data_IF_865891031520
#
_entry.id   IF_865891031520
#
_cell.length_a   1.000
_cell.length_b   1.000
_cell.length_c   1.000
_cell.angle_alpha   90.00
_cell.angle_beta   90.00
_cell.angle_gamma   90.00
#
_symmetry.space_group_name_H-M   'P 1'
#
loop_
_entity.id
_entity.type
_entity.pdbx_description
1 polymer ?
#
# COMPACT_ATOMS: atom_id res chain seq x y z
N UNK A 1 -18.93 -18.30 14.27
CA UNK A 1 -17.81 -17.57 13.65
C UNK A 1 -16.92 -18.38 13.60
N UNK A 2 -16.48 -19.38 12.70
CA UNK A 2 -15.53 -20.35 12.41
C UNK A 2 -14.29 -19.52 12.70
N UNK A 3 -12.86 -19.87 13.45
CA UNK A 3 -12.00 -18.88 13.84
C UNK A 3 -11.55 -18.10 12.59
N UNK A 4 -10.98 -19.37 11.45
CA UNK A 4 -10.15 -19.34 9.93
C UNK A 4 -11.36 -18.38 9.13
N UNK A 5 -12.49 -18.24 9.13
CA UNK A 5 -13.63 -17.72 8.48
C UNK A 5 -13.80 -16.02 9.05
N UNK A 6 -13.36 -15.63 9.89
CA UNK A 6 -13.12 -14.36 10.53
C UNK A 6 -11.51 -13.71 10.14
N UNK A 7 -10.28 -14.85 9.99
CA UNK A 7 -9.19 -14.07 9.17
C UNK A 7 -9.37 -14.26 7.74
N UNK A 8 -10.44 -14.99 7.30
CA UNK A 8 -10.14 -14.85 5.64
C UNK A 8 -10.66 -13.76 5.48
N UNK A 9 -11.95 -13.68 5.78
CA UNK A 9 -12.67 -12.67 5.53
C UNK A 9 -11.48 -11.03 5.63
N UNK A 10 -11.32 -11.08 7.03
CA UNK A 10 -10.36 -9.83 7.46
C UNK A 10 -9.72 -9.60 5.88
N UNK A 11 -8.70 -10.84 5.84
CA UNK A 11 -7.74 -10.88 4.62
C UNK A 11 -8.14 -10.18 3.39
N UNK A 12 -9.22 -10.79 3.28
CA UNK A 12 -10.03 -10.49 2.01
C UNK A 12 -10.60 -8.96 1.78
N UNK A 13 -11.20 -8.66 3.26
CA UNK A 13 -11.45 -7.08 3.36
C UNK A 13 -9.75 -6.30 2.73
N UNK A 14 -9.10 -6.52 3.59
CA UNK A 14 -7.64 -5.66 3.63
C UNK A 14 -7.34 -5.67 2.28
N UNK A 15 -7.09 -6.72 1.15
CA UNK A 15 -6.79 -6.88 -0.19
C UNK A 15 -7.72 -5.63 -0.49
N UNK A 16 -9.24 -6.38 -0.44
CA UNK A 16 -10.08 -5.23 -1.41
C UNK A 16 -9.67 -3.55 -0.81
N UNK A 17 -9.75 -3.49 0.16
CA UNK A 17 -9.35 -1.95 0.81
C UNK A 17 -8.05 -1.08 0.19
N UNK A 18 -7.11 -2.21 0.06
CA UNK A 18 -5.67 -2.02 -0.47
C UNK A 18 -6.00 -1.80 -2.15
N UNK A 19 -7.03 -2.38 -2.54
CA UNK A 19 -6.96 -2.45 -3.93
C UNK A 19 -7.68 -1.54 -4.58
N UNK A 20 -8.58 -0.47 -3.64
CA UNK A 20 -9.35 0.49 -3.56
C UNK A 20 -8.55 1.34 -3.50
N UNK A 21 -7.39 1.71 -2.34
CA UNK A 21 -6.99 2.43 -2.16
C UNK A 21 -5.62 2.83 -3.64
N UNK A 22 -5.01 2.00 -4.26
CA UNK A 22 -3.97 1.89 -5.26
C UNK A 22 -4.83 2.42 -6.48
N UNK A 23 -5.81 2.17 -6.47
CA UNK A 23 -6.73 2.72 -7.41
C UNK A 23 -7.25 4.14 -7.78
N UNK A 24 -8.24 4.22 -6.45
CA UNK A 24 -8.61 5.83 -6.39
C UNK A 24 -7.31 6.74 -5.97
N UNK A 25 -6.09 6.54 -4.88
CA UNK A 25 -5.63 7.67 -4.67
C UNK A 25 -4.50 8.16 -5.99
N UNK A 26 -4.31 9.41 -6.01
CA UNK A 26 -3.42 9.94 -6.83
C UNK A 26 -1.98 10.28 -6.39
N UNK A 27 -1.63 10.25 -5.08
CA UNK A 27 -0.88 10.35 -4.58
C UNK A 27 0.30 9.22 -4.11
N UNK A 28 1.65 9.49 -4.92
CA UNK A 28 2.59 7.98 -4.92
C UNK A 28 2.77 7.38 -3.60
N UNK A 29 2.44 8.38 -2.55
CA UNK A 29 3.22 7.64 -1.30
C UNK A 29 1.87 7.02 -0.95
N UNK A 30 0.99 7.23 -1.08
CA UNK A 30 -0.27 6.69 -0.83
C UNK A 30 -0.44 4.96 -1.74
N UNK A 31 -0.42 5.44 -3.30
CA UNK A 31 -0.47 4.26 -3.47
C UNK A 31 0.83 2.71 -2.86
N UNK A 32 1.68 3.84 -2.55
CA UNK A 32 2.85 2.49 -1.78
C UNK A 32 2.56 1.90 -0.45
N UNK A 33 1.28 2.66 0.23
CA UNK A 33 0.83 2.37 1.41
C UNK A 33 -0.24 1.09 0.94
N UNK A 34 -1.24 1.88 -0.05
CA UNK A 34 -1.77 0.57 -0.26
C UNK A 34 -1.38 -0.72 -1.06
N UNK A 35 -0.29 -0.43 -1.65
CA UNK A 35 0.17 -1.83 -2.22
C UNK A 35 0.71 -2.63 -1.15
N UNK A 36 1.65 -1.89 0.43
CA UNK A 36 1.59 -2.67 0.86
C UNK A 36 0.55 -3.32 2.33
N UNK A 37 -0.93 -2.94 2.00
CA UNK A 37 -1.62 -3.14 2.49
C UNK A 37 -2.45 -4.28 1.62
N UNK A 38 -2.45 -4.28 0.67
CA UNK A 38 -2.37 -5.80 -0.27
C UNK A 38 -1.64 -7.18 0.35
N UNK A 39 -0.64 -6.48 -0.02
CA UNK A 39 0.47 -7.38 0.84
C UNK A 39 0.45 -7.91 2.15
N UNK A 40 -0.08 -7.19 3.20
CA UNK A 40 -0.40 -7.87 4.26
C UNK A 40 -1.84 -8.70 4.15
N UNK A 41 -2.78 -8.40 3.66
CA UNK A 41 -3.71 -9.22 3.53
C UNK A 41 -3.61 -10.19 2.39
N UNK A 42 -3.19 -10.59 1.66
CA UNK A 42 -2.22 -11.87 1.03
C UNK A 42 -1.45 -12.67 2.50
N UNK A 43 -0.74 -12.47 2.92
CA UNK A 43 0.41 -12.65 4.16
C UNK A 43 -0.49 -13.50 5.13
N UNK A 44 -1.70 -12.09 5.52
CA UNK A 44 -2.85 -12.94 6.65
C UNK A 44 -3.91 -14.19 6.22
N UNK A 45 -3.78 -14.00 4.63
CA UNK A 45 -4.53 -15.33 3.86
C UNK A 45 -3.51 -16.33 4.06
N UNK A 46 -2.35 -16.75 3.84
CA UNK A 46 -1.48 -17.93 4.04
C UNK A 46 -1.28 -17.74 5.08
N UNK A 47 -1.26 -17.52 6.33
CA UNK A 47 -1.43 -17.59 7.87
C UNK A 47 -2.33 -18.50 8.04
N UNK A 48 -3.38 -18.09 7.56
CA UNK A 48 -4.84 -18.93 7.83
C UNK A 48 -4.50 -20.51 7.23
N UNK A 49 -3.75 -20.38 6.20
CA UNK A 49 -3.69 -21.71 5.44
C UNK A 49 -3.27 -22.74 6.10
N UNK A 50 -2.03 -21.83 6.70
CA UNK A 50 -0.20 -22.26 7.20
C UNK A 50 -0.72 -23.20 8.48
N UNK A 51 -2.11 -22.47 9.12
CA UNK A 51 -2.37 -23.01 10.88
C UNK A 51 -3.11 -24.13 10.29
N UNK A 52 -3.79 -23.82 9.16
CA UNK A 52 -5.20 -25.46 8.55
C UNK A 52 -4.01 -26.70 8.04
N UNK A 53 -3.04 -26.19 7.66
CA UNK A 53 -2.37 -26.82 7.20
C UNK A 53 -1.40 -28.06 8.37
N UNK A 54 -0.98 -26.96 9.25
CA UNK A 54 -0.34 -27.37 10.73
C UNK A 54 -1.49 -28.39 11.66
N UNK A 55 -2.74 -27.81 11.31
CA UNK A 55 -3.28 -29.11 12.00
C UNK A 55 -3.69 -30.47 11.60
N UNK A 56 -3.26 -30.36 10.49
CA UNK A 56 -3.48 -31.49 9.93
C UNK A 56 -2.16 -32.73 10.25
N UNK A 57 -1.00 -31.99 10.25
CA UNK A 57 0.32 -32.20 10.51
C UNK A 57 0.80 -32.80 12.16
N UNK A 58 0.06 -31.85 12.95
CA UNK A 58 -0.41 -32.20 14.74
C UNK A 58 -0.96 -33.30 14.54
N UNK A 59 -2.38 -33.57 14.15
CA UNK A 59 -3.15 -34.82 13.79
C UNK A 59 -2.44 -35.84 12.86
N UNK A 60 -1.63 -36.16 12.20
CA UNK A 60 -0.24 -37.21 11.81
C UNK A 60 0.42 -37.21 12.90
N UNK A 61 0.98 -36.85 14.14
CA UNK A 61 1.53 -37.19 15.06
C UNK A 61 3.56 -36.61 14.89
N UNK A 62 3.42 -35.31 13.73
CA UNK A 62 4.51 -34.84 13.25
C UNK A 62 4.62 -33.66 14.22
N UNK A 63 3.87 -33.31 15.27
CA UNK A 63 4.31 -32.23 16.62
C UNK A 63 4.44 -31.16 15.77
N UNK A 64 4.24 -30.57 15.04
CA UNK A 64 4.36 -29.21 14.48
C UNK A 64 3.18 -28.38 14.18
N UNK A 65 2.82 -27.22 15.27
CA UNK A 65 1.73 -26.47 15.20
C UNK A 65 1.23 -25.53 13.89
N UNK A 66 1.67 -25.79 12.66
CA UNK A 66 1.87 -25.04 11.65
C UNK A 66 2.43 -26.08 10.41
N UNK A 67 2.33 -25.43 9.18
CA UNK A 67 2.70 -25.79 7.58
C UNK A 67 3.80 -25.07 7.97
N UNK A 68 5.26 -25.70 7.71
CA UNK A 68 6.03 -25.09 7.98
C UNK A 68 6.48 -24.23 6.27
N UNK A 69 5.61 -24.77 5.19
CA UNK A 69 6.25 -23.79 3.91
C UNK A 69 5.70 -22.65 3.90
N UNK A 70 4.00 -22.60 3.81
CA UNK A 70 3.50 -21.40 3.82
C UNK A 70 4.10 -20.41 5.42
N UNK A 71 4.29 -20.79 6.07
CA UNK A 71 5.02 -20.37 6.89
C UNK A 71 6.32 -19.44 6.72
N UNK A 72 7.27 -19.93 6.56
CA UNK A 72 8.26 -19.61 5.37
C UNK A 72 8.28 -18.54 4.44
N UNK A 73 7.14 -18.94 3.68
CA UNK A 73 6.89 -17.80 2.11
C UNK A 73 6.62 -16.67 2.51
N UNK A 74 5.65 -16.69 3.87
CA UNK A 74 4.92 -15.09 4.79
C UNK A 74 6.11 -14.47 5.18
N UNK A 75 7.42 -15.11 6.15
CA UNK A 75 8.55 -14.24 6.69
C UNK A 75 9.28 -13.64 5.12
N UNK A 76 9.85 -14.68 4.42
CA UNK A 76 10.76 -14.28 3.06
C UNK A 76 9.69 -13.20 2.56
N UNK A 77 8.24 -13.04 1.99
CA UNK A 77 7.68 -12.43 1.53
C UNK A 77 7.65 -10.77 2.27
N UNK A 78 7.28 -10.99 3.34
CA UNK A 78 7.47 -9.72 4.33
C UNK A 78 8.58 -8.97 4.39
N UNK A 79 10.12 -9.41 4.08
CA UNK A 79 10.93 -9.13 4.05
C UNK A 79 11.48 -8.12 2.49
N UNK A 80 10.89 -8.96 1.80
CA UNK A 80 11.24 -8.59 0.39
C UNK A 80 10.26 -7.19 0.04
N UNK A 81 8.77 -7.14 0.58
CA UNK A 81 8.03 -6.10 0.98
C UNK A 81 8.86 -5.12 1.27
N UNK A 82 9.08 -5.05 2.35
CA UNK A 82 9.60 -4.42 3.03
C UNK A 82 11.18 -3.52 2.30
N UNK A 83 11.82 -4.07 1.96
CA UNK A 83 12.97 -3.71 0.79
C UNK A 83 12.46 -3.06 -0.34
N UNK A 84 11.27 -3.82 -0.86
CA UNK A 84 10.39 -2.49 -2.20
C UNK A 84 10.07 -1.46 -1.58
N UNK A 85 9.45 -1.70 -0.70
CA UNK A 85 9.30 -0.19 0.05
C UNK A 85 9.94 0.75 0.48
N UNK A 86 11.03 0.07 1.02
CA UNK A 86 12.29 1.27 1.69
C UNK A 86 12.88 2.10 -0.11
N UNK A 87 12.65 1.09 -0.84
CA UNK A 87 13.65 1.68 -2.70
C UNK A 87 12.53 2.37 -3.08
N UNK A 88 11.21 1.98 -3.07
CA UNK A 88 10.08 2.96 -3.43
C UNK A 88 10.08 4.52 -3.06
N UNK A 89 9.90 4.00 -1.57
CA UNK A 89 10.22 5.40 -0.50
C UNK A 89 11.57 6.21 -1.00
N UNK A 90 12.57 5.87 -0.49
CA UNK A 90 13.77 6.20 -1.51
C UNK A 90 13.92 6.94 -2.76
N UNK A 91 13.75 6.23 -3.68
CA UNK A 91 13.26 7.09 -5.15
C UNK A 91 12.09 8.12 -5.46
N UNK A 92 11.21 7.97 -4.27
CA UNK A 92 10.61 9.00 -4.27
C UNK A 92 10.48 10.33 -4.05
N UNK A 93 11.56 10.23 -2.72
CA UNK A 93 12.00 11.25 -2.50
C UNK A 93 13.72 11.81 -3.51
N UNK A 94 14.34 11.37 -3.99
CA UNK A 94 15.21 11.20 -4.89
C UNK A 94 14.83 12.20 -5.93
N UNK A 95 13.51 11.81 -6.54
CA UNK A 95 12.24 12.57 -7.38
C UNK A 95 11.64 13.91 -6.75
N UNK A 96 11.86 13.73 -5.54
CA UNK A 96 11.34 15.21 -5.13
C UNK A 96 12.39 16.10 -5.09
N UNK A 97 13.14 15.67 -4.70
CA UNK A 97 14.63 16.77 -4.85
C UNK A 97 15.25 17.62 -6.21
N UNK A 98 15.30 16.36 -6.98
CA UNK A 98 15.12 16.66 -8.43
C UNK A 98 14.32 17.67 -8.92
N UNK A 99 13.19 17.09 -8.30
CA UNK A 99 11.73 17.89 -8.83
C UNK A 99 11.52 19.68 -8.47
N UNK A 100 12.52 20.08 -7.66
CA UNK A 100 12.00 21.10 -6.94
C UNK A 100 10.73 20.84 -6.07
N UNK A 101 9.80 19.78 -5.72
CA UNK A 101 8.57 19.58 -5.48
C UNK A 101 8.98 19.82 -3.60
N UNK A 102 7.99 20.51 -2.96
CA UNK A 102 7.98 20.73 -1.71
C UNK A 102 6.60 19.57 -1.17
N UNK A 103 5.58 18.71 -2.04
CA UNK A 103 4.53 18.25 -2.02
C UNK A 103 4.62 16.66 -2.60
N UNK A 104 4.69 15.84 -2.07
CA UNK A 104 4.73 14.43 -2.71
C UNK A 104 3.07 14.45 -3.25
N UNK A 105 2.14 15.19 -3.21
CA UNK A 105 0.58 15.20 -3.92
C UNK A 105 0.44 15.57 -5.21
N UNK A 106 1.06 15.04 -6.45
CA UNK A 106 0.94 15.29 -7.36
C UNK A 106 -0.59 15.13 -7.94
N UNK A 107 -0.80 16.34 -8.72
CA UNK A 107 -2.38 16.59 -9.21
C UNK A 107 -3.80 16.01 -8.70
N UNK A 108 -4.14 17.08 -7.91
CA UNK A 108 -5.61 16.96 -7.80
C UNK A 108 -6.21 18.09 -6.40
N UNK A 109 -6.08 19.48 -6.62
CA UNK A 109 -6.75 20.52 -6.49
C UNK A 109 -6.80 21.40 -7.49
N UNK A 110 -7.83 21.56 -8.14
CA UNK A 110 -8.00 22.65 -9.09
C UNK A 110 -7.76 23.84 -8.61
N UNK A 111 -6.33 25.10 -9.40
CA UNK A 111 -6.17 25.82 -9.44
C UNK A 111 -7.45 26.64 -9.92
N UNK A 112 -8.55 27.24 -9.34
CA UNK A 112 -9.42 28.35 -9.65
C UNK A 112 -8.26 29.64 -9.16
N UNK A 113 -7.77 29.57 -10.31
CA UNK A 113 -6.85 31.18 -10.52
C UNK A 113 -8.45 32.17 -10.97
N UNK A 114 -8.31 33.29 -10.80
CA UNK A 114 -9.56 34.06 -11.35
C UNK A 114 -8.90 35.17 -11.78
N UNK A 115 -9.00 35.05 -13.52
CA UNK A 115 -8.59 35.46 -13.98
C UNK A 115 -8.84 37.20 -13.82
N UNK A 116 -8.25 38.09 -13.05
CA UNK A 116 -8.15 39.40 -13.22
C UNK A 116 -7.32 40.14 -14.19
N UNK A 117 -7.78 40.03 -15.14
CA UNK A 117 -7.61 40.96 -16.12
C UNK A 117 -6.45 41.85 -15.84
N UNK A 118 -5.37 41.83 -16.63
CA UNK A 118 -4.49 42.98 -17.02
C UNK A 118 -5.28 44.40 -17.54
N UNK A 119 -5.43 45.24 -16.71
CA UNK A 119 -5.61 46.29 -17.42
C UNK A 119 -4.49 47.18 -17.90
N UNK A 120 -4.42 46.98 -18.48
CA UNK A 120 -3.19 48.49 -18.90
C UNK A 120 -3.23 49.86 -18.64
N UNK A 121 -1.89 50.05 -17.52
CA UNK A 121 -1.53 51.58 -17.80
C UNK A 121 -0.66 51.54 -18.87
N UNK A 122 -0.34 52.67 -19.52
CA UNK A 122 -0.26 54.27 -18.82
C UNK A 122 -0.95 55.32 -19.78
N UNK A 123 -1.64 56.51 -19.45
CA UNK A 123 -1.62 57.82 -19.46
C UNK A 123 -1.45 58.88 -18.71
N UNK A 124 -0.04 59.19 -19.18
CA UNK A 124 0.49 60.54 -18.75
C UNK A 124 0.11 61.68 -19.70
N UNK A 125 -1.54 62.43 -19.04
CA UNK A 125 -1.40 64.03 -19.76
C UNK A 125 -1.78 64.69 -18.52
N UNK A 126 -1.59 66.17 -18.44
CA UNK A 126 -1.84 67.39 -18.19
C UNK A 126 -1.20 67.27 -16.64
#
# INVERSE_FOLDING_TARGET
>A
MNGPTLFGLCGAALVGLGLYGLLCQPGALRKILAFNLIGSGVFLLFGVIAKRGGGALSAAGLGVDGDPVPQALIITGLVVAFAATSIAVALLLRLAEISGRSTLEGAGSGSHSPTHERAPAPERAS
#
